data_IF_626895851638
#
_entry.id   IF_626895851638
#
_cell.length_a   1.000
_cell.length_b   1.000
_cell.length_c   1.000
_cell.angle_alpha   90.00
_cell.angle_beta   90.00
_cell.angle_gamma   90.00
#
_symmetry.space_group_name_H-M   'P 1'
#
loop_
_entity.id
_entity.type
_entity.pdbx_description
1 polymer ?
#
# COMPACT_ATOMS: atom_id res chain seq x y z
N UNK A 1 3.14 33.88 13.80
CA UNK A 1 2.03 32.45 12.77
C UNK A 1 2.63 31.37 14.16
N UNK A 2 1.62 30.93 14.76
CA UNK A 2 1.50 29.83 15.48
C UNK A 2 1.71 28.91 14.73
N UNK A 3 3.01 28.25 14.40
CA UNK A 3 3.09 26.82 13.52
C UNK A 3 2.90 25.51 14.78
N UNK A 4 2.02 24.72 13.66
CA UNK A 4 1.24 23.20 14.04
C UNK A 4 1.95 22.47 14.00
N UNK A 5 3.45 22.29 14.68
CA UNK A 5 4.08 21.36 14.52
C UNK A 5 4.82 20.86 15.73
N UNK A 6 4.86 21.19 16.86
CA UNK A 6 5.39 21.07 17.93
C UNK A 6 5.37 19.64 18.43
N UNK A 7 6.31 18.94 18.87
CA UNK A 7 6.47 17.67 19.14
C UNK A 7 5.52 16.64 19.20
N UNK A 8 6.06 15.52 18.26
CA UNK A 8 5.62 14.52 18.45
C UNK A 8 6.12 13.09 18.15
N UNK A 9 6.48 12.15 18.96
CA UNK A 9 7.26 11.27 19.37
C UNK A 9 6.01 9.71 18.67
N UNK A 10 6.03 9.84 16.99
CA UNK A 10 5.54 8.88 16.66
C UNK A 10 5.63 7.43 16.56
N UNK A 11 6.86 7.41 16.71
CA UNK A 11 7.61 5.89 16.58
C UNK A 11 8.16 5.15 18.01
N UNK A 12 7.58 5.40 19.23
CA UNK A 12 7.95 4.95 20.78
C UNK A 12 6.33 4.48 20.91
N UNK A 13 5.62 5.03 20.16
CA UNK A 13 3.98 4.58 20.81
C UNK A 13 4.02 3.04 20.48
N UNK A 14 4.15 2.40 18.72
CA UNK A 14 4.16 1.62 18.30
C UNK A 14 5.05 0.49 18.71
N UNK A 15 5.55 0.57 19.59
CA UNK A 15 7.39 0.16 20.31
C UNK A 15 5.89 -0.39 21.65
N UNK A 16 5.89 0.82 22.21
CA UNK A 16 5.28 0.63 23.57
C UNK A 16 3.97 0.01 23.95
N UNK A 17 3.19 -0.33 22.97
CA UNK A 17 2.03 -1.02 23.16
C UNK A 17 2.59 -2.27 22.82
N UNK A 18 3.03 -2.76 22.46
CA UNK A 18 3.51 -4.12 22.10
C UNK A 18 4.30 -4.51 23.70
N UNK A 19 5.46 -3.79 24.08
CA UNK A 19 6.26 -4.41 25.19
C UNK A 19 4.62 -4.14 26.37
N UNK A 20 3.69 -3.58 25.99
CA UNK A 20 2.90 -2.90 27.23
C UNK A 20 1.66 -4.28 27.14
N UNK A 21 1.64 -5.00 26.12
CA UNK A 21 0.62 -5.98 25.51
C UNK A 21 1.19 -6.83 26.13
N UNK A 22 2.43 -7.47 25.65
CA UNK A 22 3.41 -8.60 25.90
C UNK A 22 3.13 -8.55 27.82
N UNK A 23 3.91 -8.21 28.66
CA UNK A 23 4.25 -7.50 29.79
C UNK A 23 2.79 -7.30 30.89
N UNK A 24 1.31 -7.21 30.35
CA UNK A 24 0.14 -7.67 30.50
C UNK A 24 -0.46 -9.09 30.59
N UNK A 25 -0.09 -9.61 29.63
CA UNK A 25 -0.35 -11.01 29.04
C UNK A 25 0.27 -12.02 29.98
N UNK A 26 1.23 -11.84 29.89
CA UNK A 26 1.81 -12.40 31.82
C UNK A 26 1.00 -12.33 32.79
N UNK A 27 0.93 -11.09 33.17
CA UNK A 27 0.40 -10.34 34.67
C UNK A 27 -1.51 -11.02 34.86
N UNK A 28 -2.01 -11.22 33.77
CA UNK A 28 -3.49 -12.00 33.70
C UNK A 28 -4.60 -10.40 34.13
N UNK A 29 -4.01 -9.86 33.43
CA UNK A 29 -4.76 -8.26 33.94
C UNK A 29 -5.44 -7.61 32.83
N UNK A 30 -6.50 -6.74 33.33
CA UNK A 30 -7.51 -6.42 32.30
C UNK A 30 -6.95 -5.50 31.24
N UNK A 31 -7.80 -5.28 29.92
CA UNK A 31 -6.63 -4.42 29.29
C UNK A 31 -7.20 -3.32 28.39
N UNK A 32 -7.76 -2.24 29.41
CA UNK A 32 -8.08 -1.19 29.59
C UNK A 32 -7.12 0.08 29.56
N UNK A 33 -6.93 1.04 28.83
CA UNK A 33 -5.67 2.18 29.07
C UNK A 33 -4.54 1.37 27.66
N UNK A 34 -4.77 1.46 26.44
CA UNK A 34 -3.34 1.21 25.81
C UNK A 34 -2.98 2.41 24.94
N UNK A 35 -2.04 2.76 24.81
CA UNK A 35 -1.25 4.07 24.75
C UNK A 35 -1.08 3.76 23.30
N UNK A 36 -2.07 4.13 21.87
CA UNK A 36 -1.85 4.26 20.80
C UNK A 36 -1.18 5.52 20.46
N UNK A 37 -0.48 5.26 19.08
CA UNK A 37 -0.62 7.16 18.53
C UNK A 37 -1.47 7.80 18.62
N UNK A 38 -1.17 9.04 18.72
CA UNK A 38 -2.05 9.86 19.12
C UNK A 38 -3.41 10.31 17.85
N UNK A 39 -2.82 9.81 16.87
CA UNK A 39 -3.46 10.01 15.40
C UNK A 39 -4.21 8.89 15.41
N UNK A 40 -3.36 7.54 15.84
CA UNK A 40 -4.33 6.46 16.06
C UNK A 40 -5.80 6.03 16.95
N UNK A 41 -5.46 6.96 17.77
CA UNK A 41 -6.66 7.31 19.30
C UNK A 41 -7.39 7.77 18.68
N UNK A 42 -7.11 9.57 17.79
CA UNK A 42 -8.15 10.05 17.77
C UNK A 42 -8.83 9.58 16.10
N UNK A 43 -8.77 8.44 15.43
CA UNK A 43 -8.98 7.49 14.73
C UNK A 43 -9.72 6.95 15.19
N UNK A 44 -9.31 6.19 16.67
CA UNK A 44 -10.42 5.28 17.41
C UNK A 44 -11.57 6.01 17.82
N UNK A 45 -10.97 7.29 18.38
CA UNK A 45 -12.38 7.89 18.76
C UNK A 45 -13.21 8.84 18.19
N UNK A 46 -13.10 9.06 16.56
CA UNK A 46 -13.73 8.93 15.80
C UNK A 46 -14.67 8.16 15.36
N UNK A 47 -14.35 7.07 15.47
CA UNK A 47 -15.21 5.59 15.14
C UNK A 47 -15.79 5.25 16.15
N UNK A 48 -15.55 5.38 17.60
CA UNK A 48 -16.89 5.47 18.18
C UNK A 48 -17.79 6.65 18.91
N UNK A 49 -17.03 7.91 18.21
CA UNK A 49 -18.43 8.84 18.34
C UNK A 49 -18.85 8.35 17.28
N UNK A 50 -18.90 7.89 16.46
CA UNK A 50 -19.83 7.94 14.99
C UNK A 50 -20.98 6.36 15.03
N UNK A 51 -20.19 5.64 16.27
CA UNK A 51 -20.47 4.31 16.61
C UNK A 51 -20.50 3.04 15.42
N UNK A 52 -19.50 3.58 14.84
CA UNK A 52 -19.14 2.78 13.27
C UNK A 52 -18.94 1.76 13.34
N UNK A 53 -19.34 1.06 13.44
CA UNK A 53 -19.03 -0.64 13.31
C UNK A 53 -18.79 -1.48 11.75
N UNK A 54 -18.75 -0.86 11.31
CA UNK A 54 -19.00 -1.40 9.22
C UNK A 54 -17.21 -1.88 8.91
N UNK A 55 -16.47 -2.24 8.25
CA UNK A 55 -15.68 -2.71 7.55
C UNK A 55 -14.70 -1.09 7.50
N UNK A 56 -13.77 -1.47 8.11
CA UNK A 56 -12.50 -0.72 7.89
C UNK A 56 -11.30 -1.24 6.81
N UNK A 57 -10.73 -0.48 5.62
CA UNK A 57 -10.49 -0.57 5.02
C UNK A 57 -8.17 -0.04 5.06
N UNK A 58 -7.75 -0.96 5.28
CA UNK A 58 -6.42 -0.59 5.44
C UNK A 58 -5.33 -0.90 4.17
N UNK A 59 -4.63 0.01 4.54
CA UNK A 59 -3.69 0.62 2.41
C UNK A 59 -2.24 1.05 3.34
N UNK A 60 -1.67 0.09 2.05
CA UNK A 60 -0.31 0.11 2.23
C UNK A 60 0.94 0.66 0.99
N UNK A 61 1.94 1.29 1.23
CA UNK A 61 2.58 1.75 -0.06
C UNK A 61 3.59 1.68 0.41
N UNK A 62 5.28 1.60 -0.25
CA UNK A 62 6.61 2.07 -0.12
C UNK A 62 6.93 3.02 -0.62
N UNK A 63 7.01 4.72 -0.34
CA UNK A 63 7.50 5.62 -0.89
C UNK A 63 9.10 6.21 -0.78
N UNK A 64 9.74 6.25 -2.05
CA UNK A 64 11.14 6.27 -1.83
C UNK A 64 12.00 7.64 -0.82
N UNK A 65 12.40 7.93 -0.25
CA UNK A 65 13.33 9.05 0.57
C UNK A 65 14.57 9.17 0.13
N UNK A 66 14.52 10.24 0.20
CA UNK A 66 15.77 11.25 0.15
C UNK A 66 17.11 10.84 1.52
N UNK A 67 17.98 9.76 0.72
CA UNK A 67 18.81 9.20 1.85
C UNK A 67 19.40 10.64 2.52
N UNK A 68 19.60 10.96 3.70
CA UNK A 68 20.21 11.71 5.10
C UNK A 68 19.90 10.93 6.29
N UNK A 69 21.00 11.55 7.28
CA UNK A 69 21.19 11.45 8.54
C UNK A 69 20.95 12.88 9.33
N UNK A 70 19.70 12.82 10.06
CA UNK A 70 19.70 14.05 10.98
C UNK A 70 19.33 13.81 12.07
N UNK A 71 20.14 14.98 12.70
CA UNK A 71 19.47 15.09 14.07
C UNK A 71 18.61 15.64 14.67
N UNK A 72 17.37 15.22 15.48
CA UNK A 72 16.43 15.84 15.86
C UNK A 72 16.56 16.11 17.18
N UNK A 73 16.56 17.52 17.56
CA UNK A 73 16.66 18.53 19.00
C UNK A 73 15.33 18.28 19.70
N UNK A 74 14.43 17.52 19.25
CA UNK A 74 13.32 17.22 19.64
C UNK A 74 12.90 15.70 20.62
N UNK A 75 13.89 14.85 19.87
CA UNK A 75 13.64 13.70 20.11
C UNK A 75 14.89 13.17 20.81
N UNK A 76 16.08 14.24 20.97
CA UNK A 76 17.41 13.76 20.80
C UNK A 76 17.98 12.65 20.28
N UNK A 77 17.51 12.14 18.86
CA UNK A 77 18.35 11.34 18.15
C UNK A 77 18.64 11.37 16.66
N UNK A 78 18.94 10.57 16.14
CA UNK A 78 19.78 10.40 14.83
C UNK A 78 18.69 9.89 14.37
N UNK A 79 17.85 10.60 13.47
CA UNK A 79 16.54 10.18 12.80
C UNK A 79 17.52 9.88 11.30
N UNK A 80 15.87 9.32 10.13
CA UNK A 80 16.30 8.65 9.28
C UNK A 80 17.40 7.55 8.58
N UNK A 81 17.48 6.84 10.12
CA UNK A 81 18.26 5.22 9.71
C UNK A 81 17.28 4.69 10.35
N UNK A 82 17.40 3.06 10.08
CA UNK A 82 16.31 1.67 10.27
C UNK A 82 16.89 1.65 11.53
N UNK A 83 17.41 2.14 12.35
CA UNK A 83 17.52 1.87 13.93
C UNK A 83 16.31 2.20 14.56
N UNK A 84 16.16 1.65 15.73
CA UNK A 84 15.19 1.36 16.62
C UNK A 84 15.73 2.98 17.13
N UNK A 85 14.51 3.73 17.73
CA UNK A 85 14.68 4.91 18.50
C UNK A 85 15.99 4.91 19.91
N UNK A 86 16.15 3.76 20.77
CA UNK A 86 16.52 3.79 21.41
C UNK A 86 18.08 3.69 21.65
N UNK A 87 18.65 2.90 20.26
CA UNK A 87 20.10 3.12 19.39
C UNK A 87 20.55 3.93 19.34
N UNK A 88 19.51 5.07 18.77
CA UNK A 88 20.02 6.15 17.66
C UNK A 88 19.58 7.61 19.18
N UNK A 89 19.37 7.34 20.33
CA UNK A 89 19.14 7.89 21.36
C UNK A 89 20.37 8.72 21.86
N UNK A 90 20.93 10.05 21.93
CA UNK A 90 21.87 10.87 22.00
C UNK A 90 21.81 11.52 23.85
N UNK A 91 22.81 10.47 24.37
CA UNK A 91 22.81 11.17 25.71
C UNK A 91 24.43 12.21 25.94
N UNK A 92 25.16 11.65 24.94
CA UNK A 92 26.35 12.70 25.09
C UNK A 92 26.69 13.04 23.70
N UNK A 93 27.51 14.02 23.45
CA UNK A 93 27.33 14.63 21.63
C UNK A 93 28.81 13.52 21.22
N UNK A 94 29.62 12.73 21.98
CA UNK A 94 30.67 12.09 21.63
C UNK A 94 29.94 10.83 21.15
N UNK A 95 28.89 10.11 21.52
CA UNK A 95 28.14 9.25 20.86
C UNK A 95 27.12 9.44 19.77
N UNK A 96 27.25 10.51 18.96
CA UNK A 96 26.86 11.20 17.67
C UNK A 96 27.83 10.55 16.72
N UNK A 97 29.32 10.40 16.78
CA UNK A 97 29.86 9.65 16.00
C UNK A 97 29.96 8.71 15.71
N UNK A 98 29.95 7.69 16.77
CA UNK A 98 29.63 6.27 17.10
C UNK A 98 28.33 5.98 16.58
N UNK A 99 27.64 6.38 16.58
CA UNK A 99 26.14 5.79 16.38
C UNK A 99 26.19 6.47 14.25
N UNK A 100 26.51 7.26 14.50
CA UNK A 100 26.89 7.81 12.44
C UNK A 100 27.53 6.44 12.08
N UNK A 101 28.90 5.76 12.71
CA UNK A 101 30.12 5.50 11.96
C UNK A 101 29.23 3.86 12.18
N UNK A 102 28.51 3.43 13.14
CA UNK A 102 27.79 1.99 13.12
C UNK A 102 26.46 2.20 12.18
N UNK A 103 25.88 3.37 11.89
CA UNK A 103 24.73 3.77 10.65
C UNK A 103 25.40 3.21 9.42
N UNK A 104 26.78 3.67 9.16
CA UNK A 104 27.57 3.77 7.53
C UNK A 104 28.23 2.10 7.83
N UNK A 105 28.56 1.47 9.01
CA UNK A 105 29.26 0.11 9.02
C UNK A 105 27.97 -0.80 8.81
N UNK A 106 26.60 -0.63 9.20
CA UNK A 106 25.62 -1.58 8.73
C UNK A 106 25.22 -1.34 7.62
N UNK A 107 25.49 -0.20 7.06
CA UNK A 107 24.44 0.38 5.82
C UNK A 107 23.03 0.82 6.15
N UNK A 108 22.57 1.10 7.49
CA UNK A 108 21.50 1.05 7.93
C UNK A 108 20.63 2.50 7.85
N UNK A 109 20.83 2.60 6.51
CA UNK A 109 20.33 4.14 6.24
C UNK A 109 18.99 4.21 5.36
N UNK A 110 18.11 4.87 5.52
CA UNK A 110 16.39 4.68 5.09
C UNK A 110 16.59 5.21 4.04
N UNK A 111 16.05 4.37 3.05
CA UNK A 111 16.03 4.56 1.53
C UNK A 111 14.64 4.41 0.82
N UNK A 112 13.76 4.34 2.06
CA UNK A 112 12.59 3.74 1.82
C UNK A 112 11.37 4.07 2.84
N UNK A 113 10.11 4.73 2.87
CA UNK A 113 9.42 4.43 3.91
C UNK A 113 7.80 3.78 3.72
N UNK A 114 7.73 2.32 4.49
CA UNK A 114 6.39 2.15 4.44
C UNK A 114 5.51 2.64 5.02
N UNK A 115 4.30 2.70 4.27
CA UNK A 115 3.16 3.70 4.91
C UNK A 115 2.25 2.92 4.72
N UNK A 116 1.14 3.37 6.59
CA UNK A 116 0.30 2.06 6.94
C UNK A 116 -0.62 3.34 6.54
N UNK A 117 -1.74 3.17 6.26
CA UNK A 117 -3.13 4.09 6.22
C UNK A 117 -4.22 3.03 6.25
N UNK A 118 -5.08 4.13 7.57
CA UNK A 118 -7.06 3.35 7.35
C UNK A 118 -7.31 4.30 7.02
N UNK A 119 -8.72 3.57 6.09
CA UNK A 119 -9.49 4.88 5.52
C UNK A 119 -11.15 3.58 5.96
N UNK A 120 -12.24 4.39 6.47
CA UNK A 120 -13.67 4.23 6.00
C UNK A 120 -14.04 4.43 4.91
N UNK A 121 -14.70 2.69 4.90
CA UNK A 121 -14.86 3.13 2.77
C UNK A 121 -16.19 3.60 2.73
N UNK A 122 -16.78 4.90 3.15
CA UNK A 122 -17.39 5.76 3.43
C UNK A 122 -17.50 6.86 2.73
N UNK A 123 -17.89 7.53 1.83
CA UNK A 123 -17.73 9.23 1.11
C UNK A 123 -17.85 10.10 2.14
N UNK A 124 -16.63 11.17 2.18
CA UNK A 124 -16.03 12.32 2.96
C UNK A 124 -15.28 11.80 4.08
N UNK A 125 -14.67 10.52 4.18
CA UNK A 125 -13.74 10.03 5.30
C UNK A 125 -12.59 10.04 5.16
N UNK A 126 -11.46 10.99 5.34
CA UNK A 126 -10.45 11.34 5.37
C UNK A 126 -9.53 10.20 6.00
N UNK A 127 -9.03 9.32 4.78
CA UNK A 127 -7.90 8.81 5.11
C UNK A 127 -6.50 9.00 6.48
N UNK A 128 -6.66 8.46 7.43
CA UNK A 128 -5.57 8.34 8.23
C UNK A 128 -4.06 7.32 8.23
N UNK A 129 -2.98 8.08 8.31
CA UNK A 129 -2.01 7.33 8.11
C UNK A 129 -1.72 6.31 9.88
N UNK A 130 -1.20 5.86 9.81
CA UNK A 130 -1.11 4.92 11.55
C UNK A 130 -0.07 4.73 11.43
N UNK A 131 0.89 4.08 10.24
CA UNK A 131 2.13 4.04 10.83
C UNK A 131 3.20 4.17 9.52
N UNK A 132 4.48 4.28 10.13
CA UNK A 132 5.48 5.41 8.86
C UNK A 132 6.71 4.04 9.21
N UNK A 133 7.11 2.99 8.36
CA UNK A 133 8.09 2.23 8.79
C UNK A 133 9.29 2.39 7.98
N UNK A 134 10.43 2.91 8.63
CA UNK A 134 11.77 3.21 7.83
C UNK A 134 12.17 1.62 7.19
N UNK A 135 12.46 1.90 5.76
CA UNK A 135 13.17 0.76 5.13
C UNK A 135 14.37 0.73 4.44
N UNK A 136 15.54 0.10 4.20
CA UNK A 136 16.24 0.14 3.00
C UNK A 136 16.56 0.09 1.90
N UNK A 137 14.81 -0.46 1.67
CA UNK A 137 14.45 -0.29 0.01
C UNK A 137 14.64 -1.81 -0.63
N UNK A 138 15.25 -2.59 0.58
CA UNK A 138 14.91 -4.23 0.21
C UNK A 138 14.65 -5.30 1.31
N UNK A 139 13.40 -4.60 1.58
CA UNK A 139 12.18 -5.47 2.42
C UNK A 139 11.80 -6.65 1.87
N UNK A 140 12.35 -7.75 3.13
CA UNK A 140 11.97 -8.58 2.41
C UNK A 140 10.67 -9.36 2.18
N UNK A 141 10.37 -10.29 1.59
CA UNK A 141 8.11 -10.95 1.66
C UNK A 141 7.86 -11.22 3.36
N UNK A 142 9.00 -11.79 3.95
CA UNK A 142 8.96 -12.49 5.40
C UNK A 142 8.73 -11.02 6.19
N UNK A 143 9.70 -10.00 5.97
CA UNK A 143 9.27 -8.41 7.20
C UNK A 143 7.69 -8.25 6.95
N UNK A 144 7.43 -7.80 5.31
CA UNK A 144 6.36 -7.32 5.45
C UNK A 144 5.16 -8.13 5.69
N UNK A 145 4.81 -9.32 5.68
CA UNK A 145 4.12 -10.45 6.47
C UNK A 145 3.66 -10.39 7.66
N UNK A 146 4.99 -10.41 8.25
CA UNK A 146 5.05 -10.58 9.76
C UNK A 146 4.39 -8.58 10.37
N UNK A 147 4.38 -8.00 9.82
CA UNK A 147 4.35 -6.36 9.27
C UNK A 147 2.47 -6.29 9.55
N UNK A 148 2.58 -6.84 8.56
CA UNK A 148 0.73 -7.61 8.11
C UNK A 148 0.19 -8.23 9.32
N UNK A 149 0.44 -9.40 9.91
CA UNK A 149 0.66 -10.13 10.79
C UNK A 149 0.27 -9.21 12.10
N UNK A 150 1.20 -8.89 12.53
CA UNK A 150 0.97 -8.06 13.46
C UNK A 150 -0.14 -6.68 13.67
N UNK A 151 -0.20 -6.19 12.43
CA UNK A 151 -1.64 -5.02 12.41
C UNK A 151 -3.14 -6.23 12.25
N UNK A 152 -3.04 -7.36 11.95
CA UNK A 152 -3.87 -7.80 11.67
C UNK A 152 -4.09 -9.12 13.12
N UNK A 153 -3.80 -9.48 13.28
CA UNK A 153 -3.82 -10.27 15.07
C UNK A 153 -3.82 -9.93 16.20
N UNK A 154 -2.84 -9.00 16.10
CA UNK A 154 -2.24 -8.22 17.42
C UNK A 154 -3.69 -6.54 17.36
N UNK A 155 -3.14 -5.85 16.63
CA UNK A 155 -3.95 -4.82 16.48
C UNK A 155 -5.69 -4.82 16.27
N UNK A 156 -6.03 -5.54 15.28
CA UNK A 156 -7.15 -5.43 14.65
C UNK A 156 -8.12 -6.67 15.41
N UNK A 157 -7.27 -6.97 16.25
CA UNK A 157 -8.14 -8.29 17.06
C UNK A 157 -8.60 -7.90 18.11
N UNK A 158 -7.41 -7.09 18.92
CA UNK A 158 -7.25 -6.96 19.76
C UNK A 158 -8.63 -5.30 20.04
N UNK A 159 -8.69 -4.77 19.21
CA UNK A 159 -9.46 -3.63 19.17
C UNK A 159 -11.11 -3.63 18.39
N UNK A 160 -11.12 -5.52 18.15
CA UNK A 160 -12.62 -5.98 18.17
C UNK A 160 -12.72 -5.10 16.47
N UNK A 161 -12.27 -4.23 16.13
CA UNK A 161 -12.03 -3.95 14.34
C UNK A 161 -12.55 -4.75 13.60
N UNK A 162 -13.54 -4.16 12.68
CA UNK A 162 -13.78 -5.03 11.33
C UNK A 162 -12.90 -4.90 10.67
N UNK A 163 -11.48 -5.21 9.99
CA UNK A 163 -10.81 -4.38 9.08
C UNK A 163 -10.48 -5.39 7.90
N UNK A 164 -11.23 -4.84 6.85
CA UNK A 164 -11.46 -5.19 5.61
C UNK A 164 -9.67 -5.03 5.25
N UNK A 165 -8.80 -5.41 5.19
CA UNK A 165 -7.40 -4.96 4.50
C UNK A 165 -7.44 -5.30 3.57
N UNK A 166 -7.46 -3.89 2.28
CA UNK A 166 -7.31 -3.94 0.77
C UNK A 166 -5.57 -3.66 0.87
N UNK A 167 -4.99 -5.25 0.76
CA UNK A 167 -3.12 -4.91 0.62
C UNK A 167 -3.03 -4.41 -0.59
N UNK A 168 -3.34 -3.01 -0.60
CA UNK A 168 -3.12 -2.47 -2.67
C UNK A 168 -1.33 -2.95 -2.71
N UNK A 169 -1.42 -3.22 -3.45
CA UNK A 169 0.22 -3.92 -4.15
C UNK A 169 -0.18 -2.64 -5.82
N UNK A 170 1.01 -2.31 -5.43
CA UNK A 170 2.10 -1.18 -6.82
C UNK A 170 1.85 -1.91 -7.97
N UNK A 171 2.28 -3.77 -7.68
CA UNK A 171 2.35 -4.41 -8.75
C UNK A 171 4.11 -4.81 -8.45
N UNK A 172 4.75 -4.56 -7.35
CA UNK A 172 5.76 -4.91 -7.00
C UNK A 172 5.67 -6.53 -6.64
N UNK A 173 6.77 -7.39 -7.38
CA UNK A 173 6.84 -8.62 -6.75
C UNK A 173 7.25 -9.06 -5.32
N UNK A 174 7.52 -8.26 -4.42
CA UNK A 174 7.60 -8.49 -2.57
C UNK A 174 6.22 -8.66 -2.60
N UNK A 175 5.54 -7.59 -2.75
CA UNK A 175 3.65 -7.40 -2.28
C UNK A 175 3.24 -8.35 -3.08
N UNK A 176 3.35 -8.30 -4.21
CA UNK A 176 2.31 -9.59 -4.88
C UNK A 176 2.71 -11.05 -4.08
N UNK A 177 3.97 -11.13 -3.71
CA UNK A 177 4.26 -12.38 -2.40
C UNK A 177 3.59 -12.54 -1.28
N UNK A 178 3.94 -11.24 -0.90
CA UNK A 178 3.39 -10.89 0.82
C UNK A 178 1.68 -11.35 0.57
N UNK A 179 0.71 -10.56 -0.39
CA UNK A 179 -0.15 -11.21 -0.56
C UNK A 179 -0.74 -12.06 -0.27
N UNK A 180 0.06 -13.37 -1.60
CA UNK A 180 0.26 -14.73 -1.73
C UNK A 180 0.01 -15.17 -0.47
N UNK A 181 1.00 -14.99 0.60
CA UNK A 181 1.25 -15.76 1.66
C UNK A 181 0.55 -15.60 2.73
N UNK A 182 -0.65 -14.19 2.66
CA UNK A 182 -1.10 -13.70 3.45
C UNK A 182 -2.89 -14.32 2.96
N UNK A 183 -2.87 -14.57 1.55
CA UNK A 183 -4.23 -15.58 1.19
C UNK A 183 -3.78 -16.80 1.45
N UNK A 184 -2.90 -17.40 1.36
CA UNK A 184 -2.53 -18.90 1.56
C UNK A 184 -2.61 -19.21 3.16
N UNK A 185 -2.78 -18.33 3.98
CA UNK A 185 -2.97 -18.74 5.47
C UNK A 185 -4.12 -19.55 5.76
N UNK A 186 -3.01 -20.81 6.69
CA UNK A 186 -4.27 -22.06 7.28
C UNK A 186 -5.17 -21.36 8.39
N UNK A 187 -6.65 -21.31 7.65
CA UNK A 187 -7.76 -20.07 8.27
C UNK A 187 -8.87 -21.08 7.46
N UNK A 188 -9.80 -22.25 8.33
CA UNK A 188 -10.70 -22.84 8.02
C UNK A 188 -12.03 -22.30 7.34
N UNK A 189 -12.01 -21.14 7.36
CA UNK A 189 -12.92 -20.17 7.41
C UNK A 189 -12.87 -19.29 6.40
N UNK A 190 -13.23 -19.51 4.84
CA UNK A 190 -12.89 -18.53 3.72
C UNK A 190 -14.02 -18.45 2.61
N UNK A 191 -14.40 -17.37 2.69
CA UNK A 191 -15.51 -16.59 2.01
C UNK A 191 -15.29 -16.87 0.28
N UNK A 192 -16.31 -17.52 -0.59
CA UNK A 192 -15.97 -17.82 -1.89
C UNK A 192 -17.21 -16.64 -2.79
N UNK A 193 -16.93 -16.78 -3.71
CA UNK A 193 -17.67 -15.54 -4.63
C UNK A 193 -17.35 -16.08 -6.19
N UNK A 194 -18.60 -16.68 -6.58
CA UNK A 194 -18.58 -17.07 -8.13
C UNK A 194 -19.34 -16.40 -9.16
N UNK A 195 -18.29 -15.64 -9.92
CA UNK A 195 -18.58 -14.93 -11.37
C UNK A 195 -18.60 -16.19 -12.46
N UNK A 196 -19.99 -16.78 -12.55
CA UNK A 196 -20.54 -17.54 -13.45
C UNK A 196 -20.10 -17.36 -15.40
N UNK A 197 -20.55 -15.74 -15.21
CA UNK A 197 -19.96 -14.89 -16.66
C UNK A 197 -18.53 -15.43 -16.86
N UNK A 198 -17.26 -15.73 -15.86
CA UNK A 198 -16.09 -15.18 -16.54
C UNK A 198 -15.50 -16.57 -15.94
N UNK A 199 -16.39 -17.43 -15.44
CA UNK A 199 -15.87 -19.15 -14.67
C UNK A 199 -14.62 -18.56 -14.03
N UNK A 200 -14.99 -17.57 -13.05
CA UNK A 200 -14.16 -16.92 -12.28
C UNK A 200 -14.49 -17.02 -10.50
N UNK A 201 -13.71 -17.69 -10.31
CA UNK A 201 -14.16 -18.11 -8.40
C UNK A 201 -12.95 -17.40 -7.70
N UNK A 202 -13.82 -15.68 -6.55
CA UNK A 202 -13.00 -15.14 -5.94
C UNK A 202 -12.59 -15.76 -4.22
N UNK A 203 -11.71 -16.24 -3.56
CA UNK A 203 -11.71 -16.62 -2.64
C UNK A 203 -10.73 -15.50 -1.72
N UNK A 204 -11.05 -15.50 -0.22
CA UNK A 204 -10.84 -14.81 0.96
C UNK A 204 -10.86 -15.53 2.02
N UNK A 205 -9.32 -15.37 3.03
CA UNK A 205 -9.95 -15.81 4.56
C UNK A 205 -10.60 -15.19 5.39
N UNK A 206 -11.36 -15.57 5.94
CA UNK A 206 -12.29 -15.14 7.06
C UNK A 206 -11.01 -14.88 8.71
N UNK A 207 -10.63 -13.61 8.70
CA UNK A 207 -10.04 -14.13 10.23
C UNK A 207 -10.76 -14.16 11.34
N UNK A 208 -10.65 -14.74 12.10
CA UNK A 208 -11.55 -14.33 13.18
C UNK A 208 -11.33 -13.40 14.28
N UNK A 209 -12.55 -12.46 14.51
CA UNK A 209 -12.22 -10.77 15.34
C UNK A 209 -12.26 -10.11 14.39
N UNK A 210 -11.54 -10.26 13.25
CA UNK A 210 -10.73 -9.24 12.43
C UNK A 210 -12.13 -9.13 10.87
N UNK A 211 -12.55 -10.65 10.37
CA UNK A 211 -13.02 -10.03 9.03
C UNK A 211 -12.67 -11.15 8.11
N UNK A 212 -13.17 -10.53 6.79
CA UNK A 212 -12.39 -10.73 5.31
C UNK A 212 -11.02 -10.25 5.24
N UNK A 213 -10.02 -10.62 4.84
CA UNK A 213 -9.15 -9.82 3.88
C UNK A 213 -8.82 -10.37 2.26
N UNK A 214 -9.56 -9.09 1.78
CA UNK A 214 -9.43 -9.15 0.03
C UNK A 214 -7.76 -8.26 -0.12
N UNK A 215 -7.37 -9.55 -0.84
CA UNK A 215 -6.33 -8.71 -2.07
C UNK A 215 -7.23 -7.79 -3.04
N UNK A 216 -6.46 -6.58 -3.26
CA UNK A 216 -7.16 -5.65 -3.82
C UNK A 216 -5.92 -5.17 -4.75
N UNK A 217 -5.54 -4.69 -5.97
CA UNK A 217 -4.40 -4.50 -6.78
C UNK A 217 -4.93 -2.75 -7.62
N UNK A 218 -3.91 -2.17 -7.82
CA UNK A 218 -3.97 -0.71 -7.72
C UNK A 218 -4.22 -0.94 -9.28
N UNK A 219 -5.91 -0.97 -9.68
CA UNK A 219 -6.12 -0.63 -10.72
C UNK A 219 -5.35 0.48 -11.92
N UNK A 220 -4.92 1.50 -11.59
CA UNK A 220 -4.15 2.31 -12.41
C UNK A 220 -3.16 1.65 -12.65
N UNK A 221 -2.25 1.24 -11.97
CA UNK A 221 -1.16 1.14 -11.98
C UNK A 221 -0.67 -0.34 -13.27
N UNK A 222 -2.30 -1.50 -13.28
CA UNK A 222 -2.11 -2.31 -14.47
C UNK A 222 -2.62 -1.65 -15.77
N UNK A 223 -3.04 -0.35 -15.93
CA UNK A 223 -3.48 0.23 -17.05
C UNK A 223 -2.37 0.98 -17.34
N UNK A 224 -0.84 1.38 -16.90
CA UNK A 224 0.23 1.93 -16.66
C UNK A 224 1.30 0.86 -17.18
N UNK A 225 1.00 -0.16 -16.62
CA UNK A 225 1.62 -1.64 -16.74
C UNK A 225 1.52 -1.69 -18.34
N UNK A 226 0.55 -2.13 -18.57
CA UNK A 226 -0.03 -3.01 -19.42
C UNK A 226 0.13 -1.76 -21.22
N UNK A 227 -0.42 -0.08 -20.79
CA UNK A 227 0.36 0.95 -22.11
C UNK A 227 1.85 1.05 -21.52
N UNK A 228 3.00 0.49 -20.81
CA UNK A 228 4.39 0.51 -20.90
C UNK A 228 4.78 -0.75 -21.48
N UNK A 229 4.73 -1.34 -21.62
CA UNK A 229 4.19 -3.07 -22.73
C UNK A 229 4.17 -2.75 -24.04
N UNK A 230 2.77 -2.18 -24.22
CA UNK A 230 2.60 -1.84 -25.55
C UNK A 230 3.41 -0.76 -26.06
N UNK A 231 3.63 0.36 -25.76
CA UNK A 231 4.85 1.17 -25.84
C UNK A 231 6.14 1.27 -26.11
N UNK A 232 6.65 -0.62 -25.08
CA UNK A 232 7.56 -0.48 -25.86
C UNK A 232 8.18 -0.78 -27.14
N UNK A 233 6.89 -0.95 -27.71
CA UNK A 233 7.29 -1.72 -29.29
C UNK A 233 8.16 -3.17 -29.22
N UNK A 234 8.21 -3.79 -28.07
CA UNK A 234 9.03 -5.18 -27.92
C UNK A 234 7.67 -6.47 -27.84
N UNK A 235 6.84 -5.72 -27.42
CA UNK A 235 5.63 -6.71 -26.96
C UNK A 235 4.54 -6.17 -27.26
N UNK A 236 3.36 -7.60 -27.77
CA UNK A 236 2.37 -7.19 -28.36
C UNK A 236 1.15 -7.73 -26.95
N UNK A 237 -0.10 -7.44 -27.03
CA UNK A 237 -1.00 -7.66 -26.12
C UNK A 237 -1.74 -8.41 -27.32
N UNK A 238 -2.17 -10.30 -26.96
CA UNK A 238 -3.37 -10.97 -27.68
C UNK A 238 -4.42 -11.08 -26.73
N UNK A 239 -5.67 -10.60 -27.24
CA UNK A 239 -7.03 -11.26 -26.72
C UNK A 239 -7.32 -11.91 -27.34
N UNK A 240 -6.77 -13.24 -27.64
CA UNK A 240 -7.00 -14.23 -28.49
C UNK A 240 -6.79 -14.40 -29.67
N UNK A 241 -7.76 -13.98 -30.45
CA UNK A 241 -7.24 -14.31 -32.23
C UNK A 241 -7.24 -12.14 -32.34
N UNK A 242 -6.72 -11.34 -31.76
CA UNK A 242 -6.68 -9.78 -31.81
C UNK A 242 -5.61 -9.83 -31.13
N UNK A 243 -4.71 -8.61 -31.91
CA UNK A 243 -3.13 -8.35 -31.10
C UNK A 243 -3.60 -6.60 -30.97
N UNK A 244 -2.84 -6.04 -29.78
CA UNK A 244 -2.70 -4.87 -29.63
C UNK A 244 -1.39 -4.35 -29.90
N UNK A 245 -0.79 -3.69 -30.35
CA UNK A 245 0.27 -3.24 -31.51
C UNK A 245 0.78 -1.79 -31.63
N UNK A 246 2.08 -1.22 -30.53
CA UNK A 246 2.56 -0.05 -30.89
C UNK A 246 1.97 0.52 -31.94
N UNK A 247 1.86 -0.41 -33.43
CA UNK A 247 1.62 0.47 -35.16
C UNK A 247 0.36 0.89 -34.88
N UNK A 248 -0.73 0.20 -34.04
CA UNK A 248 -2.30 0.78 -34.02
C UNK A 248 -2.16 1.58 -33.17
N UNK A 249 -1.84 2.22 -32.20
CA UNK A 249 -1.40 3.03 -31.09
C UNK A 249 -0.82 4.15 -32.25
N UNK A 250 -0.24 4.09 -32.73
CA UNK A 250 0.69 5.36 -33.45
C UNK A 250 -0.53 5.62 -34.61
N UNK A 251 -0.76 4.97 -35.02
CA UNK A 251 -1.89 5.29 -36.05
C UNK A 251 -3.34 6.12 -35.93
N UNK A 252 -3.41 5.74 -34.50
CA UNK A 252 -4.61 6.42 -33.85
C UNK A 252 -4.27 7.20 -33.12
N UNK A 253 -3.20 7.73 -32.76
CA UNK A 253 -2.88 9.09 -31.86
C UNK A 253 -2.51 10.10 -33.30
N UNK A 254 -2.11 9.73 -34.74
CA UNK A 254 -2.79 10.65 -35.78
C UNK A 254 -3.76 11.11 -36.42
N UNK A 255 -4.54 10.34 -36.05
CA UNK A 255 -6.65 10.83 -36.17
C UNK A 255 -6.87 11.75 -35.62
N UNK A 256 -7.54 13.12 -36.38
CA UNK A 256 -8.18 14.21 -35.78
C UNK A 256 -9.21 13.92 -34.77
N UNK A 257 -10.17 12.40 -34.86
CA UNK A 257 -10.65 11.91 -34.07
C UNK A 257 -10.42 11.45 -32.63
N UNK A 258 -9.08 11.42 -32.32
CA UNK A 258 -8.37 10.67 -31.34
C UNK A 258 -8.41 11.09 -30.17
N UNK A 259 -9.02 10.78 -28.95
CA UNK A 259 -8.69 11.70 -27.84
C UNK A 259 -7.00 11.55 -27.40
N UNK A 260 -6.36 10.76 -27.97
CA UNK A 260 -4.75 10.72 -27.63
C UNK A 260 -3.90 11.17 -28.47
N UNK A 261 -2.84 12.01 -27.68
CA UNK A 261 -1.50 13.25 -27.87
C UNK A 261 -0.63 11.67 -28.47
N UNK A 262 0.14 12.69 -29.50
CA UNK A 262 1.34 11.96 -29.92
C UNK A 262 2.54 11.61 -28.57
N UNK A 263 1.94 12.57 -27.92
CA UNK A 263 3.05 12.28 -26.55
C UNK A 263 2.78 11.56 -25.74
N UNK A 264 1.57 10.79 -26.00
CA UNK A 264 0.89 9.46 -24.85
C UNK A 264 1.66 7.85 -25.74
N UNK A 265 2.42 8.16 -26.64
CA UNK A 265 3.03 7.37 -27.48
C UNK A 265 4.50 7.25 -27.45
N UNK A 266 4.77 7.89 -28.12
CA UNK A 266 6.74 8.75 -28.45
C UNK A 266 6.75 9.59 -27.15
N UNK A 267 8.15 8.94 -26.27
CA UNK A 267 8.22 9.58 -25.48
C UNK A 267 7.47 9.92 -24.27
N UNK A 268 6.42 9.06 -24.15
CA UNK A 268 5.92 8.65 -23.07
C UNK A 268 6.55 8.96 -21.33
N UNK A 269 5.44 9.64 -20.88
CA UNK A 269 5.65 9.37 -19.32
C UNK A 269 5.24 8.18 -19.07
N UNK A 270 5.75 7.53 -18.27
CA UNK A 270 5.45 6.10 -17.96
C UNK A 270 4.85 6.48 -16.56
N UNK A 271 4.37 7.43 -15.78
CA UNK A 271 3.83 7.63 -14.56
C UNK A 271 2.74 8.47 -14.93
N UNK A 272 2.37 9.05 -15.74
CA UNK A 272 0.73 9.13 -16.67
C UNK A 272 -0.22 8.72 -16.86
N UNK A 273 -1.27 8.74 -15.78
CA UNK A 273 -2.08 8.23 -15.51
C UNK A 273 -3.19 8.39 -16.32
N UNK A 274 -3.63 9.82 -16.32
CA UNK A 274 -4.09 10.20 -17.46
C UNK A 274 -4.02 9.78 -19.43
N UNK A 275 -2.83 9.45 -19.70
CA UNK A 275 -2.16 9.09 -20.40
C UNK A 275 -2.52 7.30 -21.26
N UNK A 276 -2.38 6.88 -19.96
CA UNK A 276 -3.24 5.26 -19.89
C UNK A 276 -4.19 5.46 -19.71
N UNK A 277 -5.44 5.97 -19.32
CA UNK A 277 -6.71 6.37 -19.38
C UNK A 277 -7.14 6.13 -20.49
N UNK A 278 -6.22 7.28 -21.50
CA UNK A 278 -6.54 7.53 -23.21
C UNK A 278 -6.30 6.73 -23.60
N UNK A 279 -5.48 5.65 -23.40
CA UNK A 279 -4.62 4.52 -24.16
C UNK A 279 -6.46 3.77 -24.36
N UNK A 280 -6.47 3.42 -23.02
CA UNK A 280 -7.66 2.48 -22.73
C UNK A 280 -9.15 2.79 -22.56
N UNK A 281 -9.40 3.74 -23.32
CA UNK A 281 -10.51 4.23 -23.09
C UNK A 281 -11.60 3.33 -24.42
N UNK A 282 -13.02 3.07 -24.10
CA UNK A 282 -13.95 2.14 -24.49
C UNK A 282 -14.14 3.14 -26.19
N UNK A 283 -13.49 4.61 -26.20
CA UNK A 283 -13.60 5.04 -27.39
C UNK A 283 -12.76 4.76 -28.39
N UNK A 284 -11.31 4.37 -27.31
CA UNK A 284 -10.00 4.42 -28.44
C UNK A 284 -9.61 2.70 -28.85
N UNK A 285 -10.68 1.56 -28.04
CA UNK A 285 -10.77 0.29 -28.31
C UNK A 285 -11.46 0.21 -29.33
N UNK A 286 -12.48 0.67 -29.34
CA UNK A 286 -13.66 0.63 -30.31
C UNK A 286 -12.74 0.61 -31.89
N UNK A 287 -11.86 1.70 -31.95
CA UNK A 287 -11.62 2.45 -33.31
C UNK A 287 -10.25 1.52 -33.52
N UNK A 288 -9.88 0.68 -32.54
CA UNK A 288 -8.49 -0.53 -32.52
C UNK A 288 -8.94 -1.96 -32.89
N UNK A 289 -9.93 -2.25 -32.41
CA UNK A 289 -10.92 -3.79 -33.02
C UNK A 289 -11.75 -3.04 -34.18
N UNK A 290 -11.03 -4.42 -35.54
CA UNK A 290 -12.21 -4.63 -36.38
C UNK A 290 -13.22 -5.28 -35.70
N UNK A 291 -14.12 -4.43 -36.71
CA UNK A 291 -15.95 -5.37 -36.67
C UNK A 291 -15.78 -6.21 -36.19
N UNK A 292 -16.11 -7.03 -35.11
CA UNK A 292 -16.15 -8.40 -34.57
C UNK A 292 -14.80 -9.41 -34.24
N UNK A 293 -14.34 -8.54 -32.95
CA UNK A 293 -13.41 -9.47 -32.14
C UNK A 293 -13.75 -9.56 -30.25
N UNK A 294 -13.00 -10.51 -29.90
CA UNK A 294 -13.71 -10.38 -28.27
C UNK A 294 -13.73 -9.23 -27.72
N UNK A 295 -12.69 -8.18 -28.03
CA UNK A 295 -12.45 -7.03 -27.61
C UNK A 295 -13.83 -6.26 -26.86
N UNK A 296 -14.65 -6.58 -27.80
CA UNK A 296 -16.08 -5.72 -28.32
C UNK A 296 -16.72 -6.15 -27.02
N UNK A 297 -16.74 -7.07 -26.41
CA UNK A 297 -17.33 -7.87 -24.97
C UNK A 297 -16.83 -7.41 -23.86
N UNK A 298 -15.96 -7.05 -24.06
CA UNK A 298 -14.65 -6.53 -22.20
C UNK A 298 -15.12 -4.97 -22.08
N UNK A 299 -15.34 -4.44 -23.31
CA UNK A 299 -15.68 -3.06 -22.65
C UNK A 299 -16.98 -2.45 -22.76
N UNK A 300 -17.96 -3.27 -22.82
CA UNK A 300 -19.45 -3.41 -22.59
C UNK A 300 -19.96 -3.48 -21.16
N UNK A 301 -18.78 -4.24 -19.94
CA UNK A 301 -19.28 -4.09 -18.83
C UNK A 301 -18.44 -2.96 -17.50
N UNK A 302 -17.77 -2.27 -18.27
CA UNK A 302 -17.67 -1.12 -17.57
C UNK A 302 -18.87 -0.19 -17.85
#
# INVERSE_FOLDING_TARGET
>A
MKGAFNDKPIFAGLCHVMIQAYLRKEKSSGRQNLKYSEEFTSFLVILDTLHYKGPIVAMTDNTKLKIGLRYSPQFGCIVESTFNNNETKISDYDQINQIINEIKSKKAFASSVQVYILQVPLSKFPPVVIALILNNGSDKTADIVDLHQKLLMNIASQLNLYILISISSDGALVEFQTQTLIQSMSIDERLQMIDTRFDITFSCPIIPSVGPVLRVQDSKHAKKTCQNVIMSGAQVLSFGRSTARFDHFLLISQRLDSVMYKQDIVKLDRQDDAAAYRAFCSSNLKTSAPQNSGLTRIIQSE
#
